data_IF_103243585366
#
_entry.id   IF_103243585366
#
_cell.length_a   1.000
_cell.length_b   1.000
_cell.length_c   1.000
_cell.angle_alpha   90.00
_cell.angle_beta   90.00
_cell.angle_gamma   90.00
#
_symmetry.space_group_name_H-M   'P 1'
#
loop_
_entity.id
_entity.type
_entity.pdbx_description
1 polymer ?
#
# COMPACT_ATOMS: atom_id res chain seq x y z
N UNK A 1 18.55 9.12 -20.61
CA UNK A 1 17.69 8.19 -21.70
C UNK A 1 15.96 9.07 -21.50
N UNK A 2 15.94 10.01 -22.19
CA UNK A 2 14.38 10.73 -21.77
C UNK A 2 13.23 9.79 -22.35
N UNK A 3 12.52 9.68 -21.67
CA UNK A 3 11.40 8.84 -21.55
C UNK A 3 10.10 10.00 -21.90
N UNK A 4 9.97 9.37 -23.40
CA UNK A 4 9.18 10.79 -24.21
C UNK A 4 8.13 10.60 -23.88
N UNK A 5 7.18 11.90 -23.35
CA UNK A 5 6.17 11.83 -23.25
C UNK A 5 5.29 11.71 -24.00
N UNK A 6 5.39 11.76 -25.81
CA UNK A 6 4.54 11.09 -26.37
C UNK A 6 4.31 9.50 -26.50
N UNK A 7 5.16 8.70 -26.04
CA UNK A 7 4.93 7.21 -25.62
C UNK A 7 4.31 6.43 -25.04
N UNK A 8 4.25 7.58 -23.46
CA UNK A 8 3.16 7.61 -22.54
C UNK A 8 1.96 8.05 -22.76
N UNK A 9 1.63 8.47 -24.35
CA UNK A 9 0.38 9.42 -24.51
C UNK A 9 -0.22 8.12 -25.39
N UNK A 10 0.85 8.04 -26.59
CA UNK A 10 0.21 6.55 -27.32
C UNK A 10 -0.55 5.11 -26.41
N UNK A 11 0.04 4.95 -25.45
CA UNK A 11 -0.08 3.67 -24.21
C UNK A 11 -1.61 3.70 -23.66
N UNK A 12 -1.82 5.49 -23.42
CA UNK A 12 -2.42 5.53 -22.24
C UNK A 12 -4.27 5.00 -22.82
N UNK A 13 -4.76 4.92 -23.61
CA UNK A 13 -5.93 4.75 -24.25
C UNK A 13 -5.84 3.19 -23.41
N UNK A 14 -4.62 2.07 -23.96
CA UNK A 14 -4.90 0.88 -23.35
C UNK A 14 -4.65 0.93 -22.17
N UNK A 15 -3.88 1.48 -21.48
CA UNK A 15 -3.82 1.66 -20.18
C UNK A 15 -5.31 1.77 -19.32
N UNK A 16 -5.69 2.95 -19.79
CA UNK A 16 -7.31 3.00 -19.07
C UNK A 16 -8.23 2.51 -19.69
N UNK A 17 -7.80 0.95 -20.61
CA UNK A 17 -8.63 0.56 -20.96
C UNK A 17 -8.82 -1.05 -19.68
N UNK A 18 -6.83 -0.88 -19.34
CA UNK A 18 -6.89 -2.00 -18.33
C UNK A 18 -7.30 -1.89 -17.40
N UNK A 19 -7.16 -0.13 -17.19
CA UNK A 19 -7.21 -0.12 -15.66
C UNK A 19 -8.67 -0.15 -14.94
N UNK A 20 -10.00 0.00 -16.35
CA UNK A 20 -11.41 0.43 -16.43
C UNK A 20 -11.49 -1.08 -16.09
N UNK A 21 -11.54 -2.12 -16.89
CA UNK A 21 -11.56 -3.85 -16.29
C UNK A 21 -11.26 -4.25 -15.14
N UNK A 22 -10.20 -3.54 -14.66
CA UNK A 22 -9.84 -3.85 -13.75
C UNK A 22 -11.05 -3.58 -11.96
N UNK A 23 -11.18 -1.69 -12.44
CA UNK A 23 -11.79 -1.40 -11.12
C UNK A 23 -13.27 -1.85 -11.61
N UNK A 24 -14.01 -2.32 -12.83
CA UNK A 24 -15.22 -3.27 -12.86
C UNK A 24 -15.06 -4.64 -12.44
N UNK A 25 -13.93 -5.03 -12.06
CA UNK A 25 -13.98 -6.11 -11.11
C UNK A 25 -13.74 -6.25 -9.73
N UNK A 26 -13.10 -4.80 -9.51
CA UNK A 26 -13.16 -4.81 -8.19
C UNK A 26 -14.43 -4.13 -7.61
N UNK A 27 -14.96 -3.36 -8.40
CA UNK A 27 -16.48 -3.06 -7.95
C UNK A 27 -17.57 -3.63 -6.72
N UNK A 28 -17.59 -4.69 -6.97
CA UNK A 28 -18.46 -5.67 -6.60
C UNK A 28 -17.55 -6.16 -5.15
N UNK A 29 -16.68 -6.39 -5.30
CA UNK A 29 -15.63 -6.37 -3.87
C UNK A 29 -15.72 -5.22 -3.17
N UNK A 30 -15.60 -3.69 -3.22
CA UNK A 30 -15.72 -2.84 -3.05
C UNK A 30 -17.19 -2.57 -2.37
N UNK A 31 -18.13 -2.51 -3.08
CA UNK A 31 -19.36 -2.48 -2.54
C UNK A 31 -19.72 -2.92 -1.52
N UNK A 32 -19.31 -4.43 -1.92
CA UNK A 32 -19.56 -5.31 -0.64
C UNK A 32 -19.04 -4.98 1.03
N UNK A 33 -17.69 -4.81 0.78
CA UNK A 33 -17.22 -4.16 1.69
C UNK A 33 -17.62 -2.68 2.06
N UNK A 34 -18.01 -2.13 1.33
CA UNK A 34 -18.48 -0.42 1.79
C UNK A 34 -19.81 -0.87 2.42
N UNK A 35 -20.91 -1.20 1.94
CA UNK A 35 -22.00 -1.77 2.55
C UNK A 35 -21.67 -2.57 3.75
N UNK A 36 -21.53 -3.52 3.85
CA UNK A 36 -20.81 -4.33 5.76
C UNK A 36 -20.44 -3.85 6.62
N UNK A 37 -19.07 -2.59 6.37
CA UNK A 37 -18.83 -1.53 7.10
C UNK A 37 -19.84 -0.54 7.43
N UNK A 38 -20.57 0.05 6.60
CA UNK A 38 -21.89 0.93 6.65
C UNK A 38 -23.09 0.08 7.58
N UNK A 39 -23.44 -0.76 7.62
CA UNK A 39 -24.24 -1.57 8.27
C UNK A 39 -23.74 -1.86 9.71
N UNK A 40 -22.76 -1.62 10.23
CA UNK A 40 -22.12 -2.15 11.10
C UNK A 40 -21.49 -0.91 12.06
N UNK A 41 -21.63 0.10 11.49
CA UNK A 41 -21.07 1.20 11.73
C UNK A 41 -22.06 1.92 12.50
N UNK A 42 -21.64 3.00 13.66
CA UNK A 42 -22.46 3.07 14.30
C UNK A 42 -23.37 4.73 13.08
N UNK A 43 -23.99 5.34 13.09
CA UNK A 43 -24.94 6.35 12.35
C UNK A 43 -23.90 7.89 12.25
N UNK A 44 -23.18 7.77 13.70
CA UNK A 44 -22.38 8.95 14.19
C UNK A 44 -21.47 9.06 13.41
N UNK A 45 -20.64 8.13 13.27
CA UNK A 45 -19.47 7.73 12.71
C UNK A 45 -19.70 7.82 10.95
N UNK A 46 -20.82 6.94 10.56
CA UNK A 46 -20.78 7.21 9.10
C UNK A 46 -21.07 8.77 8.78
N UNK A 47 -21.94 9.73 8.97
CA UNK A 47 -22.14 11.28 9.26
C UNK A 47 -20.60 11.65 8.86
N UNK A 48 -19.87 11.43 10.33
CA UNK A 48 -18.33 11.92 10.36
C UNK A 48 -17.54 11.52 8.89
N UNK A 49 -17.86 10.77 8.76
CA UNK A 49 -16.98 10.52 7.57
C UNK A 49 -16.96 10.51 6.44
N UNK A 50 -18.31 10.77 6.05
CA UNK A 50 -19.30 11.24 4.80
C UNK A 50 -18.68 12.51 4.97
N UNK A 51 -18.88 13.49 6.06
CA UNK A 51 -18.25 14.89 5.77
C UNK A 51 -17.14 14.99 5.90
N UNK A 52 -15.96 14.16 6.48
CA UNK A 52 -14.33 14.21 6.10
C UNK A 52 -14.44 14.30 4.46
N UNK A 53 -14.72 13.20 4.00
CA UNK A 53 -14.53 13.16 2.58
C UNK A 53 -14.87 14.16 1.77
N UNK A 54 -16.31 14.74 1.75
CA UNK A 54 -16.73 16.11 1.40
C UNK A 54 -15.69 16.88 1.16
N UNK A 55 -15.08 17.39 2.64
CA UNK A 55 -13.66 17.94 3.00
C UNK A 55 -12.82 18.13 2.04
N UNK A 56 -12.65 16.55 2.24
CA UNK A 56 -11.00 16.74 0.82
C UNK A 56 -11.55 16.63 0.54
N UNK A 57 -12.68 16.34 -0.83
CA UNK A 57 -13.01 16.39 -1.90
C UNK A 57 -13.01 18.01 -2.28
N UNK A 58 -13.60 19.00 -1.75
CA UNK A 58 -13.90 20.17 -1.95
C UNK A 58 -12.20 20.82 -1.76
N UNK A 59 -11.68 20.98 -1.29
CA UNK A 59 -9.88 20.97 -0.24
C UNK A 59 -9.50 20.69 -1.48
N UNK A 60 -9.49 19.79 -2.11
CA UNK A 60 -8.34 19.13 -2.96
C UNK A 60 -8.03 20.13 -4.32
N UNK A 61 -8.83 21.04 -4.55
CA UNK A 61 -8.64 21.65 -5.66
C UNK A 61 -7.41 22.76 -5.35
N UNK A 62 -7.05 23.36 -4.18
CA UNK A 62 -6.47 24.18 -3.69
C UNK A 62 -5.30 23.58 -3.06
N UNK A 63 -5.17 22.18 -2.40
CA UNK A 63 -4.49 21.49 -1.57
C UNK A 63 -4.30 19.99 -2.28
N UNK A 64 -3.49 19.88 -2.79
CA UNK A 64 -3.31 17.98 -3.61
C UNK A 64 -3.38 17.30 -2.12
N UNK A 65 -2.75 17.93 -0.85
CA UNK A 65 -2.54 16.95 0.33
C UNK A 65 -4.10 16.44 0.89
N UNK A 66 -4.90 17.12 0.89
CA UNK A 66 -6.21 16.79 1.26
C UNK A 66 -6.06 15.27 1.03
N UNK A 67 -6.14 14.78 0.09
CA UNK A 67 -6.59 13.36 0.01
C UNK A 67 -5.72 12.40 0.85
N UNK A 68 -4.44 12.29 0.96
CA UNK A 68 -3.75 12.13 1.88
C UNK A 68 -3.62 11.53 3.11
N UNK A 69 -5.21 11.81 3.40
CA UNK A 69 -6.02 10.83 4.64
C UNK A 69 -7.13 9.79 4.22
N UNK A 70 -6.95 9.52 2.80
CA UNK A 70 -7.62 8.44 2.26
C UNK A 70 -6.53 7.76 2.03
N UNK A 71 -5.25 7.81 1.45
CA UNK A 71 -4.19 6.65 2.15
C UNK A 71 -4.08 5.47 2.99
N UNK A 72 -3.65 4.75 2.65
CA UNK A 72 -3.29 3.66 3.74
C UNK A 72 -1.93 3.89 4.48
N UNK A 73 -2.07 4.49 5.51
CA UNK A 73 -1.09 4.57 6.43
C UNK A 73 -0.68 3.37 7.18
N UNK A 74 -0.09 2.28 6.12
CA UNK A 74 0.33 1.46 6.80
C UNK A 74 1.76 1.72 7.64
N UNK A 75 2.39 1.50 8.79
CA UNK A 75 3.48 1.69 8.80
C UNK A 75 4.34 0.72 8.89
N UNK A 76 4.85 0.81 7.75
CA UNK A 76 5.57 -0.44 7.24
C UNK A 76 6.79 -1.21 8.34
N UNK A 77 6.39 -2.16 8.05
CA UNK A 77 7.58 -3.07 9.16
C UNK A 77 8.60 -2.83 8.70
N UNK A 78 9.98 -3.67 9.23
CA UNK A 78 11.00 -3.63 8.85
C UNK A 78 11.39 -4.14 7.65
N UNK A 79 11.74 -3.88 6.53
CA UNK A 79 12.22 -5.10 5.37
C UNK A 79 13.13 -6.07 6.07
N UNK A 80 13.06 -7.03 5.12
CA UNK A 80 13.88 -8.23 5.51
C UNK A 80 15.28 -7.91 5.64
N UNK A 81 15.81 -6.51 4.63
CA UNK A 81 16.98 -6.36 4.64
C UNK A 81 17.75 -5.53 6.12
N UNK A 82 16.53 -4.65 6.23
CA UNK A 82 16.62 -3.63 7.37
C UNK A 82 16.73 -4.40 8.86
N UNK A 83 16.04 -6.44 9.19
CA UNK A 83 16.18 -6.63 9.54
C UNK A 83 17.37 -7.63 9.44
N UNK A 84 18.09 -8.03 8.34
CA UNK A 84 19.15 -8.83 8.32
C UNK A 84 20.30 -8.09 9.04
N UNK A 85 20.31 -6.45 8.50
CA UNK A 85 21.35 -5.53 9.38
C UNK A 85 21.21 -5.53 10.73
N UNK A 86 20.36 -5.67 11.06
CA UNK A 86 19.79 -5.68 12.98
C UNK A 86 20.65 -6.78 13.37
N UNK A 87 20.38 -8.10 12.41
CA UNK A 87 21.11 -8.91 12.88
C UNK A 87 22.17 -9.35 13.41
N UNK A 88 23.07 -8.76 12.34
CA UNK A 88 24.43 -8.61 11.86
C UNK A 88 25.12 -7.81 12.83
N UNK A 89 24.48 -6.25 12.60
CA UNK A 89 25.10 -5.92 13.64
C UNK A 89 25.03 -6.36 15.32
N UNK A 90 24.11 -6.96 15.58
CA UNK A 90 23.59 -7.82 16.86
C UNK A 90 25.06 -8.92 16.87
N UNK A 91 25.51 -9.22 16.27
CA UNK A 91 26.55 -10.23 16.27
C UNK A 91 27.99 -9.64 16.62
N UNK A 92 28.20 -9.42 18.13
CA UNK A 92 28.81 -8.84 18.77
C UNK A 92 30.09 -9.91 18.52
N UNK A 93 31.76 -9.49 18.94
CA UNK A 93 33.17 -10.26 18.90
C UNK A 93 32.89 -11.73 19.50
N UNK A 94 32.03 -12.23 20.34
CA UNK A 94 31.43 -13.65 20.91
C UNK A 94 30.48 -14.25 20.15
N UNK A 95 29.50 -13.73 19.56
CA UNK A 95 28.62 -14.24 19.17
C UNK A 95 29.06 -15.26 18.21
N UNK A 96 28.20 -16.52 17.87
CA UNK A 96 28.74 -17.69 16.83
C UNK A 96 28.70 -16.81 15.47
N UNK A 97 29.98 -16.60 14.72
CA UNK A 97 29.68 -15.70 13.65
C UNK A 97 29.15 -16.49 12.21
N UNK A 98 28.13 -15.93 11.86
CA UNK A 98 27.45 -16.55 10.69
C UNK A 98 25.89 -16.90 11.10
N UNK A 99 25.25 -17.12 12.44
CA UNK A 99 24.13 -17.23 12.60
C UNK A 99 22.90 -16.48 11.51
N UNK A 100 23.69 -15.12 11.56
CA UNK A 100 22.60 -14.38 10.75
C UNK A 100 22.48 -15.02 9.40
N UNK A 101 23.20 -15.85 8.99
CA UNK A 101 23.46 -16.05 7.14
C UNK A 101 22.10 -17.16 7.45
N UNK A 102 22.66 -18.43 8.46
CA UNK A 102 21.71 -19.64 9.10
C UNK A 102 20.34 -19.10 8.35
N UNK A 103 19.95 -17.85 9.21
CA UNK A 103 18.15 -17.66 9.28
C UNK A 103 18.16 -16.91 8.39
N UNK A 104 18.91 -16.11 7.48
CA UNK A 104 18.44 -15.96 6.26
C UNK A 104 18.23 -17.04 4.76
N UNK A 105 18.89 -17.83 5.13
CA UNK A 105 19.39 -19.00 4.31
C UNK A 105 18.08 -19.71 5.02
N UNK A 106 17.47 -20.01 5.82
CA UNK A 106 15.84 -20.31 6.51
C UNK A 106 14.78 -19.85 5.94
N UNK A 107 15.08 -18.48 6.09
CA UNK A 107 13.70 -17.82 5.12
C UNK A 107 13.93 -17.78 3.59
N UNK A 108 14.84 -17.91 3.53
CA UNK A 108 14.68 -18.18 1.47
C UNK A 108 14.00 -19.47 1.51
N UNK A 109 14.24 -20.58 2.28
CA UNK A 109 13.58 -21.55 2.57
C UNK A 109 12.12 -22.08 2.17
N UNK A 110 11.67 -21.14 3.56
CA UNK A 110 10.41 -21.32 3.64
C UNK A 110 9.66 -20.45 2.12
N UNK A 111 10.15 -19.12 2.08
CA UNK A 111 9.56 -18.62 0.77
C UNK A 111 9.29 -19.14 -0.30
N UNK A 112 9.83 -20.39 -0.76
CA UNK A 112 10.04 -21.49 -1.71
C UNK A 112 9.27 -22.41 -1.43
N UNK A 113 8.60 -22.35 -0.45
CA UNK A 113 7.51 -23.54 -0.30
C UNK A 113 5.56 -22.99 -0.56
#
# INVERSE_FOLDING_TARGET
MLDNNWKKMVHMVQALCIKYKRALKGLTTATHAYNSLTATAKEALVRKWTQEEEDMQGGHAHDITSMDALDVQVQRGPTRAEMQLRITEGEGPNAATGSAGWITLGLKVEEMQ
#
